data_IF_221582616058
#
_entry.id   IF_221582616058
#
_cell.length_a   1.000
_cell.length_b   1.000
_cell.length_c   1.000
_cell.angle_alpha   90.00
_cell.angle_beta   90.00
_cell.angle_gamma   90.00
#
_symmetry.space_group_name_H-M   'P 1'
#
loop_
_entity.id
_entity.type
_entity.pdbx_description
1 polymer ?
#
# COMPACT_ATOMS: atom_id res chain seq x y z
N UNK A 1 58.38 -22.96 -17.71
CA UNK A 1 57.60 -22.94 -19.01
C UNK A 1 56.15 -22.25 -18.32
N UNK A 2 56.20 -21.30 -18.05
CA UNK A 2 54.58 -20.46 -17.80
C UNK A 2 53.52 -19.99 -19.11
N UNK A 3 52.64 -20.48 -19.83
CA UNK A 3 51.62 -19.94 -20.56
C UNK A 3 50.74 -19.39 -19.64
N UNK A 4 50.65 -17.65 -19.88
CA UNK A 4 49.71 -17.45 -19.56
C UNK A 4 48.53 -17.53 -20.62
N UNK A 5 46.96 -17.74 -20.11
CA UNK A 5 45.76 -17.03 -20.38
C UNK A 5 45.13 -16.39 -19.75
N UNK A 6 44.69 -15.11 -20.67
CA UNK A 6 44.13 -14.36 -20.44
C UNK A 6 42.77 -14.36 -20.24
N UNK A 7 41.99 -13.84 -19.52
CA UNK A 7 40.71 -14.05 -18.99
C UNK A 7 39.62 -13.26 -20.13
N UNK A 8 39.19 -13.47 -20.99
CA UNK A 8 38.17 -13.27 -21.59
C UNK A 8 37.05 -14.64 -21.91
N UNK A 9 36.25 -14.03 -21.32
CA UNK A 9 34.72 -14.09 -20.92
C UNK A 9 34.42 -14.58 -19.95
N UNK A 10 33.77 -12.75 -20.31
CA UNK A 10 32.94 -11.87 -19.08
C UNK A 10 31.35 -13.12 -19.55
N UNK A 11 31.27 -13.86 -18.55
CA UNK A 11 29.84 -14.29 -18.95
C UNK A 11 28.77 -13.39 -18.62
N UNK A 12 28.15 -12.97 -19.76
CA UNK A 12 26.84 -12.39 -19.90
C UNK A 12 25.91 -12.99 -18.79
N UNK A 13 25.81 -12.52 -17.23
CA UNK A 13 24.80 -13.34 -17.02
C UNK A 13 23.37 -12.63 -17.56
N UNK A 14 22.65 -13.34 -18.13
CA UNK A 14 21.21 -13.30 -18.80
C UNK A 14 20.50 -13.64 -16.97
N UNK A 15 20.64 -12.54 -16.56
CA UNK A 15 19.62 -11.80 -15.22
C UNK A 15 18.60 -12.27 -15.76
N UNK A 16 17.86 -13.33 -15.75
CA UNK A 16 16.26 -13.78 -15.90
C UNK A 16 15.85 -13.13 -14.59
N UNK A 17 15.13 -11.71 -15.05
CA UNK A 17 14.45 -10.67 -14.34
C UNK A 17 13.17 -11.78 -14.33
N UNK A 18 12.72 -12.70 -13.61
CA UNK A 18 11.76 -13.29 -13.46
C UNK A 18 10.58 -12.37 -13.44
N UNK A 19 10.12 -11.63 -13.79
CA UNK A 19 9.06 -11.45 -13.53
C UNK A 19 8.17 -11.14 -12.42
N UNK A 20 8.58 -10.12 -11.40
CA UNK A 20 7.71 -10.00 -10.27
C UNK A 20 6.49 -10.46 -10.44
N UNK A 21 5.55 -11.86 -10.23
CA UNK A 21 4.26 -11.64 -9.96
C UNK A 21 3.88 -11.33 -8.92
N UNK A 22 2.89 -10.56 -9.12
CA UNK A 22 1.86 -9.95 -7.49
C UNK A 22 0.79 -10.38 -7.95
N UNK A 23 0.13 -10.94 -6.89
CA UNK A 23 -1.19 -11.46 -6.30
C UNK A 23 -1.86 -9.66 -5.99
N UNK A 24 -3.25 -9.68 -7.07
CA UNK A 24 -3.38 -8.15 -6.95
C UNK A 24 -4.25 -7.87 -5.77
N UNK A 25 -4.26 -6.61 -5.51
CA UNK A 25 -5.27 -6.04 -4.35
C UNK A 25 -6.36 -5.34 -4.69
N UNK A 26 -7.62 -5.65 -3.90
CA UNK A 26 -8.48 -5.62 -4.45
C UNK A 26 -8.92 -4.04 -3.24
N UNK A 27 -9.41 -2.98 -4.04
CA UNK A 27 -9.56 -2.16 -3.39
C UNK A 27 -10.17 -1.07 -3.62
N UNK A 28 -12.19 -1.26 -3.29
CA UNK A 28 -13.12 -0.67 -3.42
C UNK A 28 -12.88 0.91 -2.70
N UNK A 29 -13.02 1.58 -3.09
CA UNK A 29 -13.07 3.30 -2.54
C UNK A 29 -12.04 3.86 -2.67
N UNK A 30 -10.62 3.71 -3.09
CA UNK A 30 -9.91 4.68 -4.11
C UNK A 30 -10.17 5.91 -5.14
N UNK A 31 -9.83 6.77 -4.77
CA UNK A 31 -10.17 8.27 -4.92
C UNK A 31 -9.50 8.79 -5.68
N UNK A 32 -9.27 9.15 -7.37
CA UNK A 32 -8.23 9.80 -7.72
C UNK A 32 -8.43 11.22 -8.00
N UNK A 33 -8.32 12.03 -6.49
CA UNK A 33 -8.15 13.21 -6.34
C UNK A 33 -7.04 14.03 -5.49
N UNK A 34 -5.58 13.30 -5.82
CA UNK A 34 -4.50 13.80 -5.90
C UNK A 34 -3.85 13.91 -4.23
N UNK A 35 -4.98 13.26 -3.02
CA UNK A 35 -4.63 12.73 -1.84
C UNK A 35 -4.37 11.35 -2.18
N UNK A 36 -3.23 10.86 -1.34
CA UNK A 36 -2.67 9.48 -1.32
C UNK A 36 -3.14 8.70 -0.21
N UNK A 37 -3.88 9.20 0.24
CA UNK A 37 -4.67 8.30 1.95
C UNK A 37 -4.56 7.15 2.17
N UNK A 38 -5.80 7.13 0.74
CA UNK A 38 -6.85 6.07 0.60
C UNK A 38 -5.78 4.70 0.02
N UNK A 39 -4.46 5.31 -0.72
CA UNK A 39 -3.54 3.94 -1.02
C UNK A 39 -2.91 3.16 0.36
N UNK A 40 -2.88 4.53 1.54
CA UNK A 40 -1.84 4.22 2.06
C UNK A 40 -2.18 3.50 3.59
N UNK A 41 -1.71 2.39 3.46
CA UNK A 41 -2.08 1.41 4.83
C UNK A 41 -3.46 -0.42 3.77
N UNK A 42 -3.16 0.24 2.67
CA UNK A 42 -4.02 -0.89 1.70
C UNK A 42 -3.53 -1.29 0.76
N UNK A 43 -2.83 -0.39 -0.46
CA UNK A 43 -2.30 -1.36 -1.17
C UNK A 43 -0.55 -1.30 -1.32
N UNK A 44 0.49 -2.12 -1.22
CA UNK A 44 1.84 -1.91 -1.51
C UNK A 44 2.11 -1.64 -2.50
N UNK A 45 3.14 -1.27 -2.65
CA UNK A 45 4.03 -1.01 -3.83
C UNK A 45 4.49 -2.31 -4.75
N UNK A 46 4.02 -2.62 -6.10
CA UNK A 46 4.82 -3.48 -6.76
C UNK A 46 6.36 -3.91 -8.13
N UNK A 47 6.30 -2.63 -7.73
CA UNK A 47 7.76 -2.16 -8.61
C UNK A 47 8.14 -0.39 -7.30
N UNK A 48 9.72 -0.48 -7.56
CA UNK A 48 10.82 0.69 -6.86
C UNK A 48 11.31 0.69 -7.85
N UNK A 49 12.10 2.06 -7.72
CA UNK A 49 13.51 2.44 -8.45
C UNK A 49 14.10 3.49 -7.31
N UNK A 50 15.40 3.75 -7.78
CA UNK A 50 16.64 4.46 -6.80
C UNK A 50 16.65 5.52 -7.63
N UNK A 51 16.73 6.65 -6.49
CA UNK A 51 16.76 7.99 -7.38
C UNK A 51 17.97 8.47 -8.22
N UNK A 52 17.83 9.84 -8.88
CA UNK A 52 18.77 10.16 -9.52
C UNK A 52 19.15 9.67 -11.36
N UNK A 53 18.01 9.00 -11.44
CA UNK A 53 17.83 8.47 -13.17
C UNK A 53 17.02 9.17 -14.21
N UNK A 54 15.89 10.08 -13.14
CA UNK A 54 14.98 10.66 -13.87
C UNK A 54 15.61 11.86 -14.66
N UNK A 55 16.66 12.00 -15.05
CA UNK A 55 17.20 13.51 -15.66
C UNK A 55 16.39 14.70 -15.01
N UNK A 56 15.67 15.21 -16.40
CA UNK A 56 14.76 16.55 -16.07
C UNK A 56 13.64 15.94 -16.46
N UNK A 57 13.15 14.64 -16.28
CA UNK A 57 11.68 14.04 -16.15
C UNK A 57 11.44 14.11 -14.72
N UNK A 58 10.21 13.43 -14.40
CA UNK A 58 10.00 12.34 -13.21
C UNK A 58 11.08 11.67 -12.58
N UNK A 59 11.36 11.29 -11.77
CA UNK A 59 12.56 10.77 -11.00
C UNK A 59 11.57 9.27 -10.00
N UNK A 60 11.36 8.46 -11.04
CA UNK A 60 10.63 7.51 -10.19
C UNK A 60 10.96 6.71 -9.01
N UNK A 61 9.84 6.38 -8.24
CA UNK A 61 10.31 6.28 -7.04
C UNK A 61 9.64 4.71 -6.84
N UNK A 62 8.38 4.28 -7.22
CA UNK A 62 7.37 3.02 -6.76
C UNK A 62 5.75 3.39 -7.61
N UNK A 63 5.71 2.04 -7.97
CA UNK A 63 4.72 1.82 -8.67
C UNK A 63 3.67 1.36 -7.96
N UNK A 64 1.88 1.50 -7.69
CA UNK A 64 1.10 0.57 -6.79
C UNK A 64 0.21 0.28 -7.42
N UNK A 65 -0.30 -0.61 -7.64
CA UNK A 65 -1.36 -1.31 -8.18
C UNK A 65 -2.76 -1.82 -7.31
N UNK A 66 -3.58 -1.24 -7.68
CA UNK A 66 -4.73 -1.87 -7.55
C UNK A 66 -6.23 -2.24 -8.01
N UNK A 67 -7.04 -2.34 -7.55
CA UNK A 67 -8.26 -2.80 -8.68
C UNK A 67 -9.64 -2.70 -7.78
N UNK A 68 -10.75 -2.07 -8.61
CA UNK A 68 -12.37 -2.62 -7.86
C UNK A 68 -13.32 -3.26 -9.18
N UNK A 69 -14.07 -3.37 -8.95
CA UNK A 69 -14.94 -4.06 -10.14
C UNK A 69 -15.47 -3.37 -11.31
N UNK A 70 -15.01 -1.89 -11.14
CA UNK A 70 -14.67 -0.96 -12.70
C UNK A 70 -13.43 -0.40 -12.90
N UNK A 71 -12.40 -0.45 -12.55
CA UNK A 71 -11.14 0.40 -12.68
C UNK A 71 -9.86 -0.37 -12.05
N UNK A 72 -8.92 -0.32 -12.64
CA UNK A 72 -7.53 -0.73 -12.31
C UNK A 72 -6.93 1.13 -12.00
N UNK A 73 -6.37 1.16 -10.92
CA UNK A 73 -5.94 2.04 -9.88
C UNK A 73 -4.81 2.20 -10.10
N UNK A 74 -4.16 3.12 -10.54
CA UNK A 74 -2.37 2.66 -10.52
C UNK A 74 -2.30 4.33 -9.78
N UNK A 75 -1.26 4.16 -8.88
CA UNK A 75 -0.59 5.41 -8.18
C UNK A 75 1.40 5.18 -8.50
N UNK A 76 1.75 6.44 -8.83
CA UNK A 76 3.17 6.53 -9.59
C UNK A 76 3.64 7.72 -8.34
N UNK A 77 4.60 6.82 -7.40
CA UNK A 77 5.43 7.78 -6.43
C UNK A 77 6.48 8.49 -7.16
N UNK A 78 7.23 9.62 -6.84
CA UNK A 78 8.77 10.07 -7.14
C UNK A 78 9.11 11.04 -6.52
N UNK A 79 10.58 11.18 -6.44
CA UNK A 79 11.85 11.58 -5.49
C UNK A 79 11.42 13.05 -5.66
N UNK A 80 10.79 13.80 -7.23
CA UNK A 80 10.83 15.02 -7.43
C UNK A 80 9.40 15.72 -7.83
N UNK A 81 8.80 16.62 -7.36
CA UNK A 81 7.25 17.21 -7.98
C UNK A 81 7.60 17.60 -9.26
N UNK A 82 6.87 17.46 -10.20
CA UNK A 82 6.51 17.02 -11.52
C UNK A 82 5.28 17.24 -11.72
N UNK A 83 4.50 18.03 -13.08
CA UNK A 83 3.33 18.06 -13.35
C UNK A 83 3.29 16.89 -14.24
N UNK A 84 2.00 16.07 -14.51
CA UNK A 84 1.65 14.71 -14.97
C UNK A 84 1.17 15.95 -16.10
N UNK A 85 1.61 15.66 -17.53
CA UNK A 85 1.64 16.35 -18.48
C UNK A 85 0.95 15.24 -20.11
N UNK A 86 1.92 13.89 -20.21
CA UNK A 86 1.33 13.34 -20.82
C UNK A 86 2.64 13.44 -21.82
N UNK A 87 3.44 13.41 -21.28
CA UNK A 87 4.85 12.89 -21.58
C UNK A 87 5.53 11.85 -21.23
N UNK A 88 4.79 11.35 -19.87
CA UNK A 88 4.83 10.23 -19.23
C UNK A 88 4.00 8.87 -19.98
N UNK A 89 3.82 7.39 -19.82
CA UNK A 89 3.39 6.73 -20.76
C UNK A 89 3.00 5.60 -19.39
N UNK A 90 2.41 5.24 -19.69
CA UNK A 90 1.83 3.99 -18.52
C UNK A 90 1.56 2.90 -19.81
N UNK A 91 2.31 1.51 -19.89
CA UNK A 91 1.67 0.57 -21.00
C UNK A 91 1.36 -0.81 -20.49
N UNK A 92 -0.05 -1.48 -20.76
CA UNK A 92 -0.58 -2.60 -20.18
C UNK A 92 -0.81 -3.40 -21.32
N UNK A 93 -0.11 -4.61 -21.18
CA UNK A 93 -0.17 -5.93 -21.97
C UNK A 93 -0.74 -6.45 -21.43
N UNK A 94 -2.54 -6.67 -22.00
CA UNK A 94 -3.98 -7.36 -21.54
C UNK A 94 -3.79 -8.10 -21.41
N UNK A 95 -3.19 -9.27 -22.59
CA UNK A 95 -3.25 -11.26 -22.63
C UNK A 95 -1.98 -11.48 -22.31
N UNK A 96 -0.93 -11.04 -21.65
CA UNK A 96 0.22 -11.53 -21.23
C UNK A 96 1.24 -11.53 -22.34
N UNK A 97 1.08 -11.40 -23.27
CA UNK A 97 1.34 -11.49 -24.84
C UNK A 97 2.51 -10.98 -25.31
N UNK A 98 3.86 -10.84 -25.50
CA UNK A 98 4.96 -10.01 -25.71
C UNK A 98 5.33 -9.94 -26.94
N UNK A 99 3.91 -11.16 -27.86
CA UNK A 99 4.01 -10.59 -29.21
C UNK A 99 2.78 -10.46 -30.00
N UNK A 100 2.34 -9.25 -29.08
CA UNK A 100 1.23 -8.56 -29.47
C UNK A 100 0.87 -7.63 -29.04
N UNK A 101 0.59 -6.46 -29.20
CA UNK A 101 1.12 -4.58 -28.60
C UNK A 101 2.63 -4.37 -29.19
N UNK A 102 2.54 -3.00 -28.92
CA UNK A 102 3.63 -2.41 -29.10
C UNK A 102 4.72 -2.20 -27.65
N UNK A 103 6.15 -2.83 -28.41
CA UNK A 103 7.54 -2.84 -26.91
C UNK A 103 7.61 -1.70 -26.45
N UNK A 104 6.34 -0.98 -25.67
CA UNK A 104 7.35 0.04 -24.95
C UNK A 104 8.02 0.16 -24.12
N UNK A 105 9.49 1.31 -24.54
CA UNK A 105 10.71 0.93 -23.65
C UNK A 105 11.80 0.11 -24.08
N UNK A 106 11.21 -1.17 -24.83
CA UNK A 106 12.49 -1.93 -24.87
C UNK A 106 12.32 -3.05 -24.20
N UNK A 107 11.29 -2.84 -22.80
CA UNK A 107 11.44 -3.60 -21.54
C UNK A 107 10.90 -5.11 -21.58
N UNK A 108 10.24 -5.48 -23.03
CA UNK A 108 9.82 -6.71 -23.64
C UNK A 108 8.33 -6.87 -22.98
N UNK A 109 7.68 -5.60 -22.28
CA UNK A 109 6.11 -6.62 -22.96
C UNK A 109 5.14 -5.85 -23.67
N UNK A 110 4.60 -6.62 -24.31
CA UNK A 110 3.71 -6.33 -25.39
C UNK A 110 2.48 -5.22 -25.26
N UNK A 111 2.78 -3.94 -24.82
CA UNK A 111 1.78 -3.20 -24.52
C UNK A 111 0.57 -2.96 -25.52
N UNK A 112 -0.59 -3.65 -25.04
CA UNK A 112 -1.64 -3.66 -26.22
C UNK A 112 -2.55 -2.12 -25.81
N UNK A 113 -2.74 -1.09 -24.63
CA UNK A 113 -3.26 -0.35 -23.98
C UNK A 113 -2.22 0.87 -23.61
N UNK A 114 -2.16 1.88 -24.31
CA UNK A 114 -1.14 3.44 -24.20
C UNK A 114 -1.95 3.97 -22.76
N UNK A 115 -1.19 4.46 -21.95
CA UNK A 115 -2.24 5.85 -21.27
C UNK A 115 -1.10 7.17 -21.49
N UNK A 116 -1.93 7.58 -21.88
CA UNK A 116 -0.53 9.25 -22.06
C UNK A 116 -1.39 10.31 -21.62
N UNK A 117 -1.11 10.81 -20.67
CA UNK A 117 -1.89 11.94 -19.86
C UNK A 117 -3.56 11.20 -19.50
N UNK A 118 -4.01 12.43 -19.90
CA UNK A 118 -5.74 12.30 -19.71
C UNK A 118 -6.39 10.93 -21.02
N UNK A 119 -5.58 10.65 -21.84
CA UNK A 119 -6.31 9.84 -22.72
C UNK A 119 -5.45 8.18 -22.59
N UNK A 120 -5.93 7.36 -23.35
CA UNK A 120 -5.64 5.86 -23.79
C UNK A 120 -5.87 5.35 -25.09
N UNK A 121 -5.15 4.89 -25.48
CA UNK A 121 -4.76 4.34 -27.37
C UNK A 121 -4.43 2.99 -27.04
N UNK A 122 -5.17 1.91 -28.10
CA UNK A 122 -4.31 1.17 -28.27
C UNK A 122 -3.11 1.45 -29.07
N UNK A 123 -2.78 -0.17 -29.24
CA UNK A 123 -1.46 -0.57 -29.65
C UNK A 123 -0.85 -2.11 -30.09
N UNK A 124 -0.21 -1.68 -31.42
CA UNK A 124 0.18 -2.99 -31.84
C UNK A 124 1.69 -3.32 -32.22
N UNK A 125 1.97 -4.22 -32.26
CA UNK A 125 3.18 -4.49 -32.92
C UNK A 125 4.01 -3.73 -34.14
N UNK A 126 3.29 -3.06 -34.49
CA UNK A 126 4.15 -2.28 -35.78
C UNK A 126 3.90 -0.66 -35.61
N UNK A 127 2.87 -0.31 -34.66
CA UNK A 127 2.32 0.83 -34.73
C UNK A 127 1.68 1.47 -33.32
N UNK A 128 2.33 2.09 -32.36
CA UNK A 128 2.16 3.37 -31.74
C UNK A 128 1.31 4.11 -32.04
N UNK A 129 0.43 4.31 -30.87
CA UNK A 129 -0.89 4.94 -30.64
C UNK A 129 -1.88 4.41 -31.76
N UNK A 130 -2.23 3.33 -32.02
CA UNK A 130 -3.49 2.95 -33.22
C UNK A 130 -4.77 3.29 -32.97
N UNK A 131 -5.21 4.39 -32.23
CA UNK A 131 -6.23 5.22 -32.07
C UNK A 131 -6.69 5.30 -30.90
N UNK A 132 -8.17 5.81 -30.68
CA UNK A 132 -8.33 6.13 -29.43
C UNK A 132 -9.01 5.04 -28.42
N UNK A 133 -8.96 4.53 -26.88
CA UNK A 133 -9.50 4.00 -26.49
C UNK A 133 -11.41 4.26 -26.51
N UNK A 134 -12.17 2.93 -26.07
CA UNK A 134 -13.06 3.79 -25.60
C UNK A 134 -14.16 2.80 -24.17
N UNK A 135 -13.95 3.77 -23.05
CA UNK A 135 -13.64 5.15 -23.02
C UNK A 135 -12.42 5.51 -22.96
N UNK A 136 -11.97 6.76 -23.56
CA UNK A 136 -10.33 6.99 -24.09
C UNK A 136 -10.05 7.85 -22.91
N UNK A 137 -11.07 8.43 -22.25
CA UNK A 137 -10.94 9.19 -21.40
C UNK A 137 -9.87 8.66 -19.90
N UNK A 138 -9.15 9.10 -19.38
CA UNK A 138 -8.56 8.44 -17.81
C UNK A 138 -8.71 9.81 -16.81
N UNK A 139 -9.06 9.03 -15.82
CA UNK A 139 -9.22 10.16 -15.00
C UNK A 139 -7.81 10.28 -14.10
N UNK A 140 -7.27 11.52 -13.43
CA UNK A 140 -6.24 10.99 -13.09
C UNK A 140 -6.00 12.24 -11.88
N UNK A 141 -5.01 12.45 -11.34
CA UNK A 141 -5.04 13.79 -10.04
C UNK A 141 -3.65 13.18 -9.68
N UNK A 142 -2.61 14.93 -9.05
CA UNK A 142 -3.13 15.77 -9.63
C UNK A 142 -2.69 16.55 -10.59
N UNK A 143 -3.34 17.66 -11.03
CA UNK A 143 -2.68 18.56 -12.30
C UNK A 143 -1.80 19.23 -11.94
N UNK A 144 -1.13 19.42 -10.90
CA UNK A 144 -0.25 20.09 -10.51
C UNK A 144 1.06 19.50 -9.96
N UNK A 145 2.35 20.30 -9.83
CA UNK A 145 3.49 19.34 -9.77
C UNK A 145 3.26 18.54 -8.68
N UNK A 146 3.57 17.52 -8.53
CA UNK A 146 3.38 16.61 -7.26
C UNK A 146 4.43 15.42 -7.06
N UNK A 147 4.72 15.10 -6.24
CA UNK A 147 5.10 13.89 -6.10
C UNK A 147 4.53 12.33 -6.09
N UNK A 148 3.48 12.41 -6.50
CA UNK A 148 2.66 11.28 -6.62
C UNK A 148 1.47 11.64 -7.42
N UNK A 149 1.16 10.95 -8.36
CA UNK A 149 0.11 11.03 -9.28
C UNK A 149 -0.69 9.48 -8.97
N UNK A 150 -1.97 9.74 -9.69
CA UNK A 150 -2.81 8.56 -9.34
C UNK A 150 -3.48 8.51 -10.56
N UNK A 151 -3.54 7.48 -11.18
CA UNK A 151 -4.83 7.27 -12.45
C UNK A 151 -6.09 5.70 -12.17
N UNK A 152 -7.03 6.27 -13.06
CA UNK A 152 -8.37 5.06 -12.74
C UNK A 152 -8.16 5.13 -14.23
N UNK A 153 -8.41 3.51 -14.53
CA UNK A 153 -8.40 2.75 -15.80
C UNK A 153 -9.35 1.56 -15.70
N UNK A 154 -10.29 2.49 -16.48
CA UNK A 154 -11.83 1.57 -16.62
C UNK A 154 -11.61 0.06 -16.76
N UNK A 155 -11.46 -0.61 -16.26
CA UNK A 155 -11.92 -2.09 -16.83
C UNK A 155 -12.79 -2.50 -17.78
N UNK A 156 -13.61 -2.12 -18.26
CA UNK A 156 -14.53 -2.34 -19.48
C UNK A 156 -14.03 -1.45 -21.21
N UNK A 157 -12.76 -1.27 -20.75
CA UNK A 157 -12.52 -0.17 -22.10
C UNK A 157 -11.67 -1.30 -23.03
N UNK A 158 -12.46 -0.88 -24.13
CA UNK A 158 -12.06 -1.05 -25.38
C UNK A 158 -11.30 -0.11 -25.91
N UNK A 159 -10.17 -1.44 -27.31
CA UNK A 159 -9.30 -0.43 -28.14
C UNK A 159 -8.95 -1.25 -29.26
N UNK A 160 -8.72 -0.02 -30.52
CA UNK A 160 -8.25 -1.00 -31.65
C UNK A 160 -6.61 -0.86 -31.30
N UNK A 161 -6.34 -2.29 -31.82
CA UNK A 161 -5.12 -2.94 -31.50
C UNK A 161 -4.92 -4.72 -31.96
N UNK A 162 -4.52 -5.25 -31.77
CA UNK A 162 -4.01 -6.74 -31.88
C UNK A 162 -5.16 -7.82 -31.03
N UNK A 163 -5.45 -6.79 -29.59
CA UNK A 163 -6.61 -7.36 -28.76
C UNK A 163 -7.56 -6.16 -28.99
N UNK A 164 -8.75 -6.48 -28.42
CA UNK A 164 -9.91 -5.52 -28.67
C UNK A 164 -10.22 -5.10 -27.53
N UNK A 165 -10.08 -5.13 -26.03
CA UNK A 165 -9.83 -5.38 -25.19
C UNK A 165 -9.04 -4.79 -24.02
N UNK A 166 -8.82 -3.10 -23.13
CA UNK A 166 -7.12 -3.74 -22.56
C UNK A 166 -7.04 -4.88 -21.35
N UNK A 167 -8.42 -4.89 -20.76
CA UNK A 167 -8.43 -6.27 -20.24
C UNK A 167 -9.44 -7.72 -20.40
N UNK A 168 -9.11 -8.10 -20.80
CA UNK A 168 -9.55 -9.55 -22.16
C UNK A 168 -10.14 -10.52 -21.21
N UNK A 169 -9.62 -10.54 -20.33
CA UNK A 169 -9.77 -11.58 -19.08
C UNK A 169 -10.74 -11.13 -18.13
N UNK A 170 -10.57 -10.14 -17.80
CA UNK A 170 -11.58 -9.15 -16.52
C UNK A 170 -11.02 -9.61 -15.62
N UNK A 171 -11.68 -9.15 -14.12
CA UNK A 171 -11.26 -10.22 -12.99
C UNK A 171 -10.76 -11.48 -13.05
N UNK A 172 -9.83 -11.56 -12.09
CA UNK A 172 -9.05 -13.29 -11.96
C UNK A 172 -8.01 -13.31 -13.15
N UNK A 173 -7.93 -12.35 -14.14
CA UNK A 173 -6.65 -12.31 -15.26
C UNK A 173 -5.54 -11.95 -15.04
N UNK A 174 -4.63 -12.14 -15.37
CA UNK A 174 -3.23 -11.60 -15.26
C UNK A 174 -2.88 -10.90 -16.23
N UNK A 175 -1.93 -9.87 -16.04
CA UNK A 175 -1.98 -8.46 -17.14
C UNK A 175 -0.24 -8.05 -16.53
N UNK A 176 0.34 -7.51 -17.66
CA UNK A 176 1.35 -6.86 -17.31
C UNK A 176 1.15 -5.08 -17.56
N UNK A 177 2.12 -4.79 -16.25
CA UNK A 177 2.35 -3.06 -17.05
C UNK A 177 3.33 -2.74 -16.26
N UNK A 178 3.92 -1.96 -17.53
CA UNK A 178 5.28 -0.79 -17.26
C UNK A 178 4.42 0.46 -17.12
N UNK A 179 5.45 1.92 -16.32
CA UNK A 179 5.56 3.04 -16.13
C UNK A 179 6.57 3.70 -17.27
N UNK A 180 6.93 4.72 -17.20
CA UNK A 180 7.79 5.73 -17.80
C UNK A 180 7.84 7.35 -18.34
N UNK A 181 8.36 7.58 -17.37
CA UNK A 181 8.69 9.25 -18.36
C UNK A 181 10.35 9.46 -19.10
N UNK A 182 9.97 10.28 -20.48
CA UNK A 182 10.66 10.36 -21.04
C UNK A 182 10.84 11.74 -21.57
N UNK A 183 10.51 13.05 -20.59
CA UNK A 183 10.77 13.83 -20.92
C UNK A 183 12.49 14.44 -21.12
N UNK A 184 13.37 13.66 -20.88
CA UNK A 184 14.85 13.59 -20.95
C UNK A 184 15.97 12.99 -22.19
N UNK A 185 14.61 12.74 -22.85
CA UNK A 185 15.85 11.22 -23.58
C UNK A 185 16.55 9.72 -23.25
N UNK A 186 16.51 9.94 -21.96
CA UNK A 186 16.23 8.71 -21.25
C UNK A 186 15.00 8.30 -20.41
N UNK A 187 14.64 7.12 -20.59
CA UNK A 187 12.97 6.98 -19.71
C UNK A 187 13.59 6.65 -18.18
N UNK A 188 13.23 7.03 -17.07
CA UNK A 188 12.99 6.45 -16.19
C UNK A 188 11.70 5.66 -15.81
N UNK A 189 12.08 4.42 -15.69
CA UNK A 189 11.13 3.24 -15.69
C UNK A 189 10.74 2.40 -14.72
N UNK A 190 9.35 2.28 -14.09
CA UNK A 190 9.17 1.25 -13.14
C UNK A 190 8.30 0.40 -14.03
N UNK A 191 9.02 -1.31 -13.69
CA UNK A 191 8.43 -2.23 -14.10
C UNK A 191 9.47 -2.99 -14.80
N UNK A 192 8.90 -4.27 -15.72
CA UNK A 192 7.72 -4.20 -15.87
C UNK A 192 7.11 -5.19 -14.90
N UNK A 193 6.00 -5.33 -14.84
CA UNK A 193 4.90 -6.02 -13.31
C UNK A 193 3.65 -6.95 -14.28
N UNK A 194 3.80 -8.11 -13.68
CA UNK A 194 2.77 -8.98 -13.86
C UNK A 194 1.38 -9.11 -12.75
N UNK A 195 0.56 -8.27 -12.66
CA UNK A 195 -0.35 -8.52 -11.94
C UNK A 195 -1.65 -9.05 -12.00
N UNK A 196 -2.30 -9.79 -11.61
CA UNK A 196 -3.64 -10.65 -10.95
C UNK A 196 -4.62 -9.31 -10.63
N UNK A 197 -5.77 -9.03 -11.61
CA UNK A 197 -6.64 -7.98 -11.54
C UNK A 197 -7.51 -8.86 -10.34
N UNK A 198 -7.63 -8.75 -8.86
CA UNK A 198 -8.49 -9.56 -8.09
C UNK A 198 -9.67 -9.58 -8.35
N UNK A 199 -10.69 -10.81 -8.04
CA UNK A 199 -12.16 -10.41 -7.95
C UNK A 199 -12.60 -10.20 -6.59
N UNK A 200 -13.77 -9.34 -6.95
CA UNK A 200 -15.07 -9.05 -5.56
C UNK A 200 -14.36 -9.84 -4.25
N UNK A 201 -13.58 -10.36 -3.61
CA UNK A 201 -14.07 -11.55 -2.69
C UNK A 201 -15.20 -11.54 -1.81
N UNK A 202 -15.62 -11.15 -2.50
CA UNK A 202 -17.31 -11.32 -1.60
C UNK A 202 -16.82 -11.02 0.19
N UNK A 203 -17.92 -11.66 0.69
CA UNK A 203 -18.06 -11.49 2.11
C UNK A 203 -17.16 -12.48 2.88
N UNK A 204 -16.36 -13.26 2.05
CA UNK A 204 -14.86 -13.91 2.40
C UNK A 204 -13.76 -13.11 3.37
N UNK A 205 -14.24 -13.60 4.54
CA UNK A 205 -13.00 -12.94 5.59
C UNK A 205 -11.71 -13.00 4.97
N UNK A 206 -10.42 -12.05 4.59
CA UNK A 206 -9.13 -12.40 4.26
C UNK A 206 -8.43 -11.38 5.42
N UNK A 207 -7.63 -11.28 5.61
CA UNK A 207 -6.79 -9.88 5.98
C UNK A 207 -6.76 -9.29 5.75
N UNK A 208 -7.41 -8.03 6.35
CA UNK A 208 -7.44 -6.41 6.03
C UNK A 208 -6.19 -5.92 6.45
N UNK A 209 -5.51 -4.67 5.09
CA UNK A 209 -4.72 -3.80 5.83
C UNK A 209 -5.47 -2.83 7.08
N UNK A 210 -5.32 -2.03 7.78
CA UNK A 210 -6.18 -1.36 8.52
C UNK A 210 -4.71 0.01 8.34
N UNK A 211 -3.70 0.18 8.71
CA UNK A 211 -2.41 0.74 8.23
C UNK A 211 -1.36 -0.14 8.22
N UNK A 212 -0.52 -0.15 7.62
CA UNK A 212 0.96 -0.80 7.13
C UNK A 212 2.23 -0.03 7.73
N UNK A 213 1.50 1.11 7.59
CA UNK A 213 3.17 1.84 8.32
C UNK A 213 4.00 2.18 6.92
N UNK A 214 3.23 1.71 5.97
CA UNK A 214 4.29 1.79 4.58
C UNK A 214 4.04 3.39 3.87
N UNK A 215 5.01 4.21 3.89
CA UNK A 215 5.31 5.76 3.41
C UNK A 215 6.74 5.85 3.34
N UNK A 216 6.73 5.88 1.52
CA UNK A 216 8.30 6.61 1.78
C UNK A 216 8.35 8.00 1.78
N UNK A 217 9.31 8.57 2.41
CA UNK A 217 9.37 10.19 2.29
C UNK A 217 8.19 11.08 3.17
N UNK A 218 7.52 10.62 3.60
CA UNK A 218 6.61 11.62 4.71
C UNK A 218 7.18 12.32 5.86
N UNK A 219 6.78 13.31 6.19
CA UNK A 219 6.80 13.58 8.00
C UNK A 219 5.46 13.37 8.34
N UNK A 220 5.83 11.95 10.07
CA UNK A 220 5.11 11.22 10.70
C UNK A 220 4.33 12.18 11.09
N UNK A 221 4.66 13.09 11.58
CA UNK A 221 3.77 14.18 12.04
C UNK A 221 2.22 14.88 11.43
N UNK A 222 2.51 14.74 10.55
CA UNK A 222 1.17 15.12 9.20
C UNK A 222 0.22 13.69 9.15
N UNK A 223 0.97 12.53 9.06
CA UNK A 223 0.18 11.33 9.14
C UNK A 223 -0.35 10.77 10.72
N UNK A 224 0.13 11.41 11.80
CA UNK A 224 -0.25 10.94 12.96
C UNK A 224 -0.20 11.69 14.11
N UNK A 225 -1.48 12.02 15.21
CA UNK A 225 -1.64 12.55 15.85
C UNK A 225 -0.99 12.47 17.21
N UNK A 226 -0.76 13.11 18.41
CA UNK A 226 -0.54 12.75 19.33
C UNK A 226 -2.05 13.04 20.27
N UNK A 227 -2.75 11.54 20.43
CA UNK A 227 -4.03 11.81 21.86
C UNK A 227 -3.33 11.12 22.79
N UNK A 228 -3.11 11.77 23.89
CA UNK A 228 -2.59 10.89 25.19
C UNK A 228 -3.35 11.86 26.26
N UNK A 229 -3.77 11.35 27.58
CA UNK A 229 -4.52 11.50 28.42
C UNK A 229 -3.74 11.19 29.53
N UNK A 230 -3.13 12.57 30.42
CA UNK A 230 -1.96 12.51 30.91
C UNK A 230 -0.30 11.89 30.62
N UNK A 231 -0.47 11.14 29.60
CA UNK A 231 0.96 10.77 29.20
C UNK A 231 1.16 12.17 28.24
N UNK A 232 2.61 11.78 27.03
CA UNK A 232 3.01 12.60 25.84
C UNK A 232 3.65 11.85 24.87
N UNK A 233 3.45 12.21 23.96
CA UNK A 233 4.65 11.65 22.64
C UNK A 233 5.75 12.73 22.96
N UNK A 234 6.30 12.01 22.89
CA UNK A 234 8.14 12.31 22.97
C UNK A 234 8.68 12.99 22.04
N UNK A 235 8.88 11.78 20.88
CA UNK A 235 8.61 11.77 19.62
C UNK A 235 7.67 10.93 18.22
N UNK A 236 8.17 10.96 17.50
CA UNK A 236 7.74 10.33 15.86
C UNK A 236 8.40 10.06 15.24
N UNK A 237 8.88 9.04 14.43
CA UNK A 237 9.92 9.19 12.91
C UNK A 237 9.23 7.58 12.47
N UNK A 238 9.95 7.59 11.38
CA UNK A 238 9.96 6.48 10.14
C UNK A 238 11.34 5.56 10.78
N UNK A 239 10.96 4.12 10.29
CA UNK A 239 11.99 3.53 10.48
C UNK A 239 12.04 2.38 10.12
N UNK A 240 12.45 1.67 9.56
CA UNK A 240 12.50 0.10 8.66
C UNK A 240 11.42 -1.20 9.43
N UNK A 241 10.71 -1.63 8.80
CA UNK A 241 9.41 -2.23 8.99
C UNK A 241 9.80 -3.80 9.41
N UNK A 242 8.91 -4.54 9.80
CA UNK A 242 9.27 -5.79 10.36
C UNK A 242 9.52 -6.92 9.42
N UNK A 243 9.15 -6.75 7.89
CA UNK A 243 9.61 -7.41 7.01
C UNK A 243 11.34 -7.47 6.43
N UNK A 244 11.74 -5.94 6.41
CA UNK A 244 12.19 -5.24 6.05
C UNK A 244 12.65 -5.31 4.54
N UNK A 245 13.78 -4.33 3.68
CA UNK A 245 13.45 -3.66 2.69
C UNK A 245 13.28 -2.86 2.27
N UNK A 246 13.24 -2.31 0.42
CA UNK A 246 13.04 -1.19 0.41
C UNK A 246 11.76 -1.58 0.59
N UNK A 247 11.00 0.10 0.84
CA UNK A 247 9.93 0.19 0.77
C UNK A 247 8.70 -0.20 2.38
N UNK A 248 9.48 -1.34 2.84
CA UNK A 248 8.69 -1.92 4.12
C UNK A 248 9.38 -1.28 5.35
N UNK A 249 8.32 -0.04 5.94
CA UNK A 249 8.67 1.17 7.08
C UNK A 249 6.99 0.75 7.92
N UNK A 250 7.97 1.50 9.31
CA UNK A 250 7.25 1.50 10.53
C UNK A 250 7.53 2.40 11.25
N UNK A 251 6.16 2.98 12.09
CA UNK A 251 5.91 3.99 12.75
C UNK A 251 6.78 3.93 14.41
N UNK A 252 7.82 4.29 14.40
CA UNK A 252 8.41 4.98 15.40
C UNK A 252 8.02 6.16 16.55
N UNK A 253 7.88 5.45 17.93
CA UNK A 253 6.81 6.63 18.33
C UNK A 253 8.00 6.24 20.08
N UNK A 254 8.06 7.72 20.76
CA UNK A 254 9.07 7.74 22.13
C UNK A 254 7.64 8.20 22.88
N UNK A 255 7.07 7.18 23.74
CA UNK A 255 6.04 7.30 24.48
C UNK A 255 5.92 7.43 25.87
N UNK A 256 5.99 8.73 26.55
CA UNK A 256 6.01 8.93 28.23
C UNK A 256 4.84 9.04 28.71
N UNK A 257 5.42 8.09 29.60
CA UNK A 257 3.43 7.85 30.77
C UNK A 257 3.81 8.71 32.02
N UNK A 258 3.48 9.65 32.34
CA UNK A 258 3.29 9.54 33.65
C UNK A 258 3.18 9.09 35.06
N UNK A 259 3.32 9.21 36.57
CA UNK A 259 3.51 8.54 38.01
C UNK A 259 2.02 8.21 37.81
N UNK A 260 1.27 8.30 37.33
CA UNK A 260 -0.38 8.54 37.57
C UNK A 260 -0.83 6.80 36.83
N UNK A 261 -1.28 6.19 37.54
CA UNK A 261 -2.44 4.90 36.79
C UNK A 261 -3.31 5.57 35.83
N UNK A 262 -3.90 4.82 34.98
CA UNK A 262 -4.39 4.93 33.79
C UNK A 262 -4.25 6.36 33.33
N UNK A 263 -3.27 7.02 33.29
CA UNK A 263 -2.72 8.32 32.36
C UNK A 263 -2.24 6.89 30.89
N UNK A 264 -2.61 8.00 30.16
CA UNK A 264 -1.87 7.00 28.74
C UNK A 264 -1.22 7.96 27.42
N UNK A 265 -0.23 7.59 26.91
CA UNK A 265 0.51 8.01 25.70
C UNK A 265 -0.02 7.30 24.67
N UNK A 266 -0.30 8.30 23.70
CA UNK A 266 -0.74 7.39 22.43
C UNK A 266 -0.45 8.10 21.08
N UNK A 267 -0.74 7.68 20.04
CA UNK A 267 -0.78 7.82 18.84
C UNK A 267 -1.82 7.06 18.25
N UNK A 268 -2.58 8.86 17.59
CA UNK A 268 -3.79 8.29 16.75
C UNK A 268 -3.55 8.92 15.07
N UNK A 269 -4.20 8.06 14.31
CA UNK A 269 -4.82 8.19 12.82
C UNK A 269 -6.45 8.60 12.84
N UNK A 270 -6.59 9.66 11.92
CA UNK A 270 -7.61 9.45 10.91
C UNK A 270 -7.75 8.25 9.78
N UNK A 271 -8.27 7.66 8.92
CA UNK A 271 -8.14 7.22 7.55
C UNK A 271 -8.91 8.04 6.88
N UNK A 272 -8.38 8.35 5.95
CA UNK A 272 -9.33 8.89 4.70
C UNK A 272 -10.33 8.22 3.82
N UNK A 273 -10.39 6.84 3.90
CA UNK A 273 -11.13 6.23 3.33
C UNK A 273 -11.17 4.81 4.44
N UNK A 274 -12.83 4.64 4.92
CA UNK A 274 -13.16 3.55 5.53
C UNK A 274 -12.68 2.23 4.77
N UNK A 275 -12.22 1.82 6.31
CA UNK A 275 -12.14 0.36 6.06
C UNK A 275 -12.80 -0.56 6.57
N UNK A 276 -12.88 -1.43 5.52
CA UNK A 276 -14.26 -2.78 5.83
C UNK A 276 -13.56 -3.81 6.75
N UNK A 277 -13.47 -4.03 7.55
CA UNK A 277 -13.41 -5.20 8.33
C UNK A 277 -14.44 -5.91 8.81
N UNK A 278 -15.40 -6.05 8.15
CA UNK A 278 -16.39 -7.14 8.72
C UNK A 278 -16.04 -8.38 8.32
N UNK A 279 -16.62 -9.26 9.51
CA UNK A 279 -15.94 -10.53 9.58
C UNK A 279 -14.66 -10.67 9.96
N UNK A 280 -14.04 -9.82 10.57
CA UNK A 280 -12.43 -9.66 11.41
C UNK A 280 -13.30 -10.95 12.62
N UNK A 281 -12.18 -11.60 13.20
CA UNK A 281 -12.47 -12.24 14.63
C UNK A 281 -11.35 -11.78 15.39
N UNK A 282 -10.48 -11.05 14.74
CA UNK A 282 -9.40 -10.41 15.34
C UNK A 282 -8.45 -9.21 14.76
N UNK A 283 -7.76 -8.31 15.34
CA UNK A 283 -7.05 -7.31 15.09
C UNK A 283 -5.68 -7.59 15.43
N UNK A 284 -5.14 -6.87 14.92
CA UNK A 284 -3.53 -7.46 15.13
C UNK A 284 -2.68 -6.28 14.67
N UNK A 285 -1.12 -5.76 15.59
CA UNK A 285 -0.10 -5.10 15.30
C UNK A 285 1.10 -6.09 15.68
N UNK A 286 1.94 -5.18 14.25
CA UNK A 286 4.06 -6.10 14.68
C UNK A 286 4.12 -4.90 15.49
N UNK A 287 4.48 -5.28 16.84
CA UNK A 287 5.71 -4.13 17.51
C UNK A 287 6.88 -4.66 18.01
N UNK A 288 7.42 -3.73 17.64
CA UNK A 288 9.08 -3.98 18.30
C UNK A 288 8.58 -3.54 19.38
N UNK A 289 9.27 -3.87 20.77
CA UNK A 289 9.23 -3.75 21.98
C UNK A 289 10.16 -2.88 22.30
N UNK A 290 10.03 -2.38 23.94
CA UNK A 290 11.05 -1.89 24.60
C UNK A 290 11.81 -3.16 25.88
N UNK A 291 12.29 -2.95 26.02
CA UNK A 291 12.15 -3.79 27.64
C UNK A 291 12.36 -3.15 28.60
N UNK A 292 12.93 -1.82 28.54
CA UNK A 292 11.83 -0.66 29.59
C UNK A 292 10.79 -1.22 29.63
N UNK A 293 9.75 -1.29 29.03
CA UNK A 293 8.08 -1.06 28.94
C UNK A 293 7.83 -2.42 29.77
N UNK A 294 8.35 -3.45 30.22
CA UNK A 294 8.14 -4.68 30.64
C UNK A 294 7.19 -4.28 31.94
N UNK A 295 6.15 -5.17 32.17
CA UNK A 295 5.00 -5.11 33.08
C UNK A 295 4.02 -3.58 32.46
N UNK A 296 4.40 -3.02 31.64
CA UNK A 296 3.54 -1.71 30.76
C UNK A 296 2.21 -2.33 29.66
N UNK A 297 1.50 -1.65 29.37
CA UNK A 297 0.46 -2.38 28.76
C UNK A 297 0.14 -1.65 27.77
N UNK A 298 -0.32 -2.48 26.35
CA UNK A 298 -0.26 -1.90 25.30
C UNK A 298 -2.34 -1.98 24.89
N UNK A 299 -2.70 -0.58 24.39
CA UNK A 299 -4.00 -1.24 24.02
C UNK A 299 -4.29 -0.35 22.69
N UNK A 300 -5.61 -0.95 22.11
CA UNK A 300 -5.35 -0.41 20.81
C UNK A 300 -7.03 -0.03 20.72
N UNK A 301 -7.58 1.36 20.18
CA UNK A 301 -8.79 1.85 19.98
C UNK A 301 -8.98 1.73 17.93
N UNK A 302 -10.54 1.59 18.14
CA UNK A 302 -10.86 1.78 16.08
C UNK A 302 -11.89 2.81 17.05
N UNK A 303 -12.19 3.36 15.84
CA UNK A 303 -13.17 4.23 15.38
C UNK A 303 -14.14 4.54 14.38
N UNK A 304 -15.34 4.45 14.25
CA UNK A 304 -15.76 4.00 12.72
C UNK A 304 -16.25 5.60 12.38
N UNK A 305 -16.90 5.48 11.11
CA UNK A 305 -17.30 6.97 10.93
C UNK A 305 -18.79 7.81 11.27
N UNK A 306 -19.20 7.08 12.00
CA UNK A 306 -20.17 7.88 12.91
C UNK A 306 -19.77 8.06 14.04
N UNK A 307 -18.80 8.13 14.22
CA UNK A 307 -17.96 8.60 15.89
C UNK A 307 -17.75 7.60 16.89
N UNK A 308 -18.52 6.34 16.51
CA UNK A 308 -18.61 4.98 17.77
C UNK A 308 -16.82 5.15 17.67
N UNK A 309 -16.21 5.00 19.10
CA UNK A 309 -14.79 4.56 19.28
C UNK A 309 -15.05 3.16 20.52
N UNK A 310 -14.25 2.23 20.19
CA UNK A 310 -14.20 0.87 20.76
C UNK A 310 -12.67 0.57 21.33
N UNK A 311 -12.46 0.60 22.50
CA UNK A 311 -10.56 0.19 22.79
C UNK A 311 -10.87 -1.14 23.37
N UNK A 312 -9.88 -1.67 23.53
CA UNK A 312 -9.14 -3.13 23.69
C UNK A 312 -9.23 -3.20 25.26
N UNK A 313 -9.34 -4.61 25.85
CA UNK A 313 -8.41 -4.74 26.85
C UNK A 313 -6.86 -4.21 26.93
N UNK A 314 -6.21 -3.97 27.71
CA UNK A 314 -4.64 -4.26 27.80
C UNK A 314 -3.82 -4.97 28.29
N UNK A 315 -3.27 -5.51 26.62
CA UNK A 315 -2.15 -6.31 26.17
C UNK A 315 -0.74 -6.01 27.01
N UNK A 316 -0.41 -7.27 26.90
CA UNK A 316 1.33 -6.65 27.82
C UNK A 316 1.97 -6.36 25.90
N UNK A 317 2.82 -5.38 26.63
CA UNK A 317 3.79 -4.68 25.74
C UNK A 317 4.54 -5.57 25.45
N UNK A 318 5.50 -5.88 24.14
CA UNK A 318 6.70 -6.80 23.94
C UNK A 318 7.75 -6.26 25.01
N UNK A 319 8.44 -7.38 25.83
CA UNK A 319 9.23 -6.60 26.67
C UNK A 319 10.75 -7.15 25.61
N UNK A 320 10.80 -7.67 24.91
CA UNK A 320 12.13 -7.36 23.81
C UNK A 320 12.59 -6.48 22.56
N UNK A 321 13.59 -6.27 22.38
CA UNK A 321 14.33 -5.20 21.33
C UNK A 321 13.91 -6.64 20.19
N UNK A 322 12.92 -6.90 19.51
CA UNK A 322 12.17 -7.97 18.51
C UNK A 322 10.74 -7.77 18.12
N UNK A 323 10.77 -8.26 16.63
CA UNK A 323 9.49 -7.78 16.24
C UNK A 323 8.45 -8.90 17.00
N UNK A 324 7.23 -8.39 17.55
CA UNK A 324 5.93 -9.34 18.02
C UNK A 324 4.65 -9.12 17.75
N UNK A 325 3.97 -10.22 17.23
CA UNK A 325 2.49 -9.82 16.62
C UNK A 325 1.99 -9.79 18.02
N UNK A 326 1.29 -8.82 18.05
CA UNK A 326 0.17 -8.07 19.38
C UNK A 326 -1.34 -8.60 18.83
N UNK A 327 -2.10 -9.38 19.55
CA UNK A 327 -3.17 -9.42 19.37
C UNK A 327 -4.29 -8.91 20.18
N UNK A 328 -4.74 -7.69 19.92
CA UNK A 328 -5.63 -7.50 20.52
C UNK A 328 -7.64 -7.99 20.30
N UNK A 329 -7.57 -9.18 20.15
CA UNK A 329 -8.68 -9.83 19.58
C UNK A 329 -9.97 -9.38 19.00
N UNK A 330 -11.14 -9.94 19.13
CA UNK A 330 -12.17 -9.41 18.43
C UNK A 330 -12.65 -7.96 18.60
N UNK A 331 -12.81 -6.78 17.87
CA UNK A 331 -13.01 -5.34 18.35
C UNK A 331 -14.87 -5.31 18.68
N UNK A 332 -15.43 -6.53 18.36
CA UNK A 332 -16.95 -5.98 18.73
C UNK A 332 -17.17 -6.62 20.00
N UNK A 333 -16.12 -6.95 20.83
CA UNK A 333 -15.60 -7.12 22.16
C UNK A 333 -15.39 -6.81 23.01
N UNK A 334 -14.79 -5.36 22.61
CA UNK A 334 -14.35 -4.69 22.96
C UNK A 334 -15.38 -3.03 24.28
N UNK A 335 -14.12 -2.43 24.96
CA UNK A 335 -14.97 -1.24 25.50
C UNK A 335 -15.13 -0.31 24.86
N UNK A 336 -16.84 0.72 24.89
CA UNK A 336 -17.04 1.56 24.16
C UNK A 336 -16.28 2.89 25.17
N UNK A 337 -15.26 3.63 24.36
CA UNK A 337 -15.39 4.92 24.47
C UNK A 337 -15.69 6.27 24.64
N UNK A 338 -16.75 6.01 23.16
CA UNK A 338 -17.47 7.11 22.76
C UNK A 338 -18.74 6.44 22.02
N UNK A 339 -19.73 6.98 22.38
CA UNK A 339 -20.61 6.49 21.67
C UNK A 339 -21.26 7.60 20.18
N UNK A 340 -21.21 6.85 19.12
CA UNK A 340 -21.95 7.23 18.05
C UNK A 340 -23.17 7.32 17.61
N UNK A 341 -23.93 7.56 16.27
CA UNK A 341 -25.13 7.47 16.13
C UNK A 341 -26.05 6.11 15.85
N UNK A 342 -24.87 5.25 16.21
CA UNK A 342 -25.61 3.88 15.83
C UNK A 342 -24.71 2.82 17.43
N UNK A 343 -25.16 1.88 17.64
CA UNK A 343 -24.99 0.77 19.01
C UNK A 343 -23.96 0.08 17.95
N UNK A 344 -22.70 0.48 19.02
CA UNK A 344 -21.77 -0.64 18.59
C UNK A 344 -20.87 -0.22 17.35
N UNK A 345 -19.67 -0.40 16.92
CA UNK A 345 -18.50 -0.57 16.27
C UNK A 345 -18.86 -0.32 14.40
N UNK A 346 -19.49 0.01 13.51
CA UNK A 346 -19.14 -0.32 12.46
C UNK A 346 -18.32 -0.28 11.40
N UNK A 347 -17.95 -1.94 11.64
CA UNK A 347 -17.12 -2.78 11.29
C UNK A 347 -16.90 -2.51 9.23
N UNK A 348 -17.57 -2.14 9.08
CA UNK A 348 -17.47 -1.35 7.44
C UNK A 348 -17.06 -0.51 7.20
N UNK A 349 -16.81 0.32 8.17
CA UNK A 349 -16.04 1.81 7.67
C UNK A 349 -15.26 2.07 8.62
N UNK A 350 -14.17 1.51 9.23
CA UNK A 350 -13.68 2.12 10.20
C UNK A 350 -12.59 3.50 9.72
N UNK A 351 -12.51 4.31 10.44
CA UNK A 351 -12.35 5.55 10.02
C UNK A 351 -10.80 5.84 11.01
N UNK A 352 -10.65 5.22 12.07
CA UNK A 352 -9.89 5.81 12.99
C UNK A 352 -9.20 4.72 13.83
N UNK A 353 -7.40 4.88 13.84
CA UNK A 353 -7.62 3.76 14.84
C UNK A 353 -6.53 4.99 15.91
N UNK A 354 -6.16 4.49 17.37
CA UNK A 354 -5.36 4.65 18.18
C UNK A 354 -4.63 4.00 18.93
N UNK A 355 -3.25 3.94 18.83
CA UNK A 355 -2.34 3.15 19.84
C UNK A 355 -1.26 3.46 20.64
N UNK A 356 -1.53 2.85 21.88
CA UNK A 356 -0.95 3.65 23.34
C UNK A 356 -0.20 2.94 24.25
N UNK A 357 0.48 3.37 24.93
CA UNK A 357 0.66 2.38 26.54
C UNK A 357 -0.32 2.86 27.28
N UNK A 358 -0.94 2.48 28.26
CA UNK A 358 -1.00 2.76 29.33
C UNK A 358 -0.09 2.51 31.03
N UNK A 359 -0.38 3.38 31.52
CA UNK A 359 0.29 3.49 32.92
C UNK A 359 0.36 2.22 33.76
N UNK A 360 0.09 1.20 33.66
CA UNK A 360 -0.44 -0.25 34.10
C UNK A 360 0.66 -0.51 36.10
N UNK A 361 2.16 0.22 35.81
CA UNK A 361 3.08 -0.29 36.94
C UNK A 361 2.74 0.65 37.71
N UNK A 362 2.23 2.21 37.59
CA UNK A 362 2.52 3.28 38.65
C UNK A 362 3.37 3.88 38.76
N UNK A 363 4.61 3.76 37.56
CA UNK A 363 5.93 4.55 37.66
C UNK A 363 5.53 4.90 36.40
N UNK A 364 6.15 6.49 36.57
CA UNK A 364 7.07 6.98 35.47
C UNK A 364 8.01 6.89 34.60
N UNK A 365 7.83 6.31 33.02
CA UNK A 365 8.35 5.87 32.38
C UNK A 365 8.37 6.68 30.43
N UNK A 366 9.67 6.04 29.82
CA UNK A 366 9.51 6.59 28.47
C UNK A 366 9.84 5.63 28.02
N UNK A 367 9.44 4.84 26.42
CA UNK A 367 9.65 3.86 25.88
C UNK A 367 9.47 3.96 24.60
N UNK A 368 10.34 3.40 23.83
CA UNK A 368 10.42 3.33 22.43
C UNK A 368 9.64 2.02 21.69
N UNK A 369 8.65 2.29 20.83
CA UNK A 369 8.05 0.89 20.51
C UNK A 369 8.02 1.62 19.08
N UNK A 370 8.00 0.59 18.20
CA UNK A 370 7.49 0.65 16.81
C UNK A 370 6.41 -0.03 16.38
N UNK A 371 5.68 0.53 15.27
CA UNK A 371 4.34 0.08 14.99
C UNK A 371 4.42 -0.74 13.34
N UNK A 372 4.05 -1.84 13.43
CA UNK A 372 4.29 -1.86 11.87
C UNK A 372 2.93 -3.03 11.62
N UNK A 373 2.30 -3.01 10.39
CA UNK A 373 1.16 -4.07 10.17
C UNK A 373 -0.09 -4.02 10.72
N UNK A 374 -0.79 -3.24 11.31
CA UNK A 374 -2.12 -3.11 11.68
C UNK A 374 -2.73 -3.64 10.63
N UNK A 375 -3.71 -5.20 11.16
CA UNK A 375 -4.10 -5.70 10.74
C UNK A 375 -5.73 -6.14 10.38
N UNK A 376 -6.92 -6.20 10.55
CA UNK A 376 -7.79 -6.89 10.95
C UNK A 376 -7.61 -8.52 9.98
N UNK A 377 -7.65 -9.52 11.21
CA UNK A 377 -7.95 -11.22 10.69
C UNK A 377 -8.90 -11.73 10.59
N UNK A 378 -8.99 -12.52 9.36
CA UNK A 378 -10.09 -13.05 8.65
C UNK A 378 -10.59 -14.23 10.05
N UNK A 379 -11.96 -14.46 10.36
CA UNK A 379 -12.16 -15.90 11.17
C UNK A 379 -11.55 -16.62 10.64
N UNK A 380 -10.92 -17.64 11.81
CA UNK A 380 -10.78 -18.67 10.90
C UNK A 380 -11.64 -19.76 10.14
N UNK A 381 -11.02 -20.31 9.35
CA UNK A 381 -12.52 -20.83 8.07
C UNK A 381 -13.07 -22.12 9.11
N UNK A 382 -14.14 -22.32 9.53
CA UNK A 382 -13.99 -23.68 10.19
C UNK A 382 -13.76 -24.60 9.27
N UNK A 383 -12.74 -25.39 8.99
CA UNK A 383 -12.30 -26.58 8.24
C UNK A 383 -13.32 -27.40 8.50
N UNK A 384 -13.90 -27.21 7.23
CA UNK A 384 -15.10 -28.12 6.95
C UNK A 384 -14.87 -29.83 6.71
N UNK A 385 -13.50 -29.98 7.43
CA UNK A 385 -13.37 -31.34 7.07
C UNK A 385 -13.69 -32.51 8.22
N UNK A 386 -14.75 -31.69 9.21
CA UNK A 386 -15.03 -32.29 10.81
C UNK A 386 -16.35 -32.99 10.58
N UNK A 387 -16.60 -32.79 9.26
CA UNK A 387 -18.05 -33.44 8.88
C UNK A 387 -18.05 -34.31 7.84
N UNK A 388 -17.33 -35.45 7.59
CA UNK A 388 -17.34 -36.59 7.06
C UNK A 388 -16.60 -37.67 7.81
#
# INVERSE_FOLDING_TARGET
MFVQLTPSTLVAALAACTLASWAGTWAPGISVDGSVDDWDGQVPFVAIDVPGDGGTGRDCQALYLANDGQNLYVRIQSYNSVAYNGNEFTGIDGDTTSTTGFNLFGVGIGSDTLIAGASAFGETTTQFNSGAATPGSILFSPWTPSTDIELAIPLNMTIPGDISQSFPGGLGSTIAVVYGDGNSGAWDTLGPVTYTLENDPGTLPKTQVIDDFDVVGGDPTKRTKEDSSGGQVNSRGWDTGKNGGSGDYSLTVQLQNPNTAWQLAAVSRRLATGRNISGTSGVTCDVYGDPAAAGEKIWMELGDADGTRMATTDQDVPATAAWTTVNFGDPTTWYLQAAGSVPGLNLSQIVYWRLGVSNASGNAGVYNLKFDNLMALPAASVNEWSLY
#
